data_IF_314345409551
#
_entry.id   IF_314345409551
#
_cell.length_a   1.000
_cell.length_b   1.000
_cell.length_c   1.000
_cell.angle_alpha   90.00
_cell.angle_beta   90.00
_cell.angle_gamma   90.00
#
_symmetry.space_group_name_H-M   'P 1'
#
loop_
_entity.id
_entity.type
_entity.pdbx_description
1 polymer ?
#
# COMPACT_ATOMS: atom_id res chain seq x y z
N UNK A 1 -29.52 -0.32 2.42
CA UNK A 1 -28.90 -1.31 2.69
C UNK A 1 -27.90 -0.69 3.36
N UNK A 2 -27.40 -1.53 4.45
CA UNK A 2 -26.11 -0.46 5.23
C UNK A 2 -25.02 -1.33 4.14
N UNK A 3 -23.77 -0.64 3.80
CA UNK A 3 -22.66 -1.63 3.54
C UNK A 3 -21.51 -1.80 4.48
N UNK A 4 -21.80 -3.55 4.85
CA UNK A 4 -20.67 -3.81 5.59
C UNK A 4 -19.36 -3.23 5.65
N UNK A 5 -18.50 -2.82 6.72
CA UNK A 5 -17.27 -2.24 6.70
C UNK A 5 -16.80 -3.42 8.08
N UNK A 6 -15.21 -3.40 7.45
CA UNK A 6 -14.56 -4.38 8.05
C UNK A 6 -12.95 -3.66 7.90
N UNK A 7 -12.24 -3.78 9.47
CA UNK A 7 -11.07 -3.10 9.50
C UNK A 7 -10.04 -4.14 8.51
N UNK A 8 -9.10 -3.30 7.72
CA UNK A 8 -8.13 -4.29 7.10
C UNK A 8 -7.46 -5.15 7.86
N UNK A 9 -7.11 -5.00 8.74
CA UNK A 9 -6.29 -6.47 9.57
C UNK A 9 -7.02 -7.57 9.78
N UNK A 10 -8.04 -7.27 10.45
CA UNK A 10 -9.00 -8.58 10.83
C UNK A 10 -9.23 -9.07 9.41
N UNK A 11 -9.42 -8.58 8.34
CA UNK A 11 -9.38 -8.92 6.62
C UNK A 11 -7.77 -9.65 6.70
N UNK A 12 -7.08 -9.21 6.74
CA UNK A 12 -5.38 -10.18 6.42
C UNK A 12 -5.01 -10.78 7.40
N UNK A 13 -5.69 -10.99 8.71
CA UNK A 13 -5.91 -11.85 9.81
C UNK A 13 -6.83 -13.48 9.29
N UNK A 14 -7.66 -13.10 8.51
CA UNK A 14 -8.91 -13.85 8.69
C UNK A 14 -8.45 -14.72 7.24
N UNK A 15 -7.94 -13.89 5.79
CA UNK A 15 -7.37 -14.30 4.24
C UNK A 15 -6.23 -14.58 4.64
N UNK A 16 -5.28 -14.19 5.23
CA UNK A 16 -3.57 -14.40 4.92
C UNK A 16 -3.23 -14.14 3.51
N UNK A 17 -3.88 -13.08 2.96
CA UNK A 17 -3.10 -12.76 1.54
C UNK A 17 -1.51 -12.53 1.66
N UNK A 18 -0.91 -12.98 0.37
CA UNK A 18 0.36 -12.42 0.14
C UNK A 18 0.96 -11.58 -0.70
N UNK A 19 -0.58 -10.81 -1.43
CA UNK A 19 -0.44 -9.45 -1.70
C UNK A 19 -1.81 -8.99 -1.74
N UNK A 20 -1.42 -7.23 -1.58
CA UNK A 20 -2.05 -6.32 -1.84
C UNK A 20 -2.20 -5.81 -2.27
N UNK A 21 -3.28 -5.04 -3.30
CA UNK A 21 -3.55 -4.28 -4.38
C UNK A 21 -4.93 -3.06 -3.54
N UNK A 22 -4.64 -1.49 -3.50
CA UNK A 22 -5.35 -0.75 -3.18
C UNK A 22 -5.43 0.33 -4.44
N UNK A 23 -6.57 0.77 -4.45
CA UNK A 23 -7.07 1.78 -4.96
C UNK A 23 -8.78 1.97 -4.34
N UNK A 24 -8.21 3.32 -3.11
CA UNK A 24 -9.27 3.54 -2.46
C UNK A 24 -9.32 5.07 -2.15
N UNK A 25 -8.76 6.26 -3.22
CA UNK A 25 -9.37 7.62 -3.24
C UNK A 25 -8.86 8.06 -2.04
N UNK A 26 -7.82 8.18 -1.59
CA UNK A 26 -7.34 8.93 -0.38
C UNK A 26 -7.77 8.03 0.87
N UNK A 27 -7.73 7.02 1.07
CA UNK A 27 -7.99 6.02 2.12
C UNK A 27 -6.98 5.42 2.15
N UNK A 28 -5.70 5.37 1.61
CA UNK A 28 -4.66 4.37 1.44
C UNK A 28 -3.89 5.24 2.97
N UNK A 29 -4.25 6.23 3.42
CA UNK A 29 -3.73 7.22 4.69
C UNK A 29 -3.99 6.37 5.73
N UNK A 30 -5.49 5.78 5.68
CA UNK A 30 -6.25 4.72 7.01
C UNK A 30 -5.70 2.87 6.70
N UNK A 31 -5.79 3.15 5.52
CA UNK A 31 -5.65 1.22 5.04
C UNK A 31 -4.22 1.11 5.44
N UNK A 32 -2.80 2.05 4.79
CA UNK A 32 -1.71 1.10 4.51
C UNK A 32 -0.91 1.13 5.56
N UNK A 33 -1.46 2.35 6.93
CA UNK A 33 -0.78 2.12 8.18
C UNK A 33 -1.16 1.22 9.46
N UNK A 34 -2.64 0.42 8.72
CA UNK A 34 -2.90 -0.12 10.10
C UNK A 34 -3.09 -1.68 8.96
N UNK A 35 -2.76 -2.11 7.63
CA UNK A 35 -2.37 -3.09 7.34
C UNK A 35 -1.22 -4.14 7.78
N UNK A 36 -1.13 -5.41 8.71
CA UNK A 36 -0.59 -6.18 8.94
C UNK A 36 0.67 -6.38 7.57
N UNK A 37 1.28 -5.50 7.60
CA UNK A 37 2.66 -5.70 6.11
C UNK A 37 3.19 -6.93 5.93
N UNK A 38 3.82 -7.40 7.37
CA UNK A 38 5.32 -8.41 7.23
C UNK A 38 5.05 -9.42 6.27
N UNK A 39 3.58 -9.59 6.48
CA UNK A 39 3.35 -11.31 5.35
C UNK A 39 3.20 -10.74 4.42
N UNK A 40 3.42 -9.71 3.58
CA UNK A 40 3.00 -9.06 2.05
C UNK A 40 4.23 -9.36 1.73
N UNK A 41 4.58 -10.48 0.70
CA UNK A 41 5.95 -10.30 -0.43
C UNK A 41 5.47 -8.87 -1.57
N UNK A 42 4.21 -8.20 -1.76
CA UNK A 42 3.85 -7.38 -3.27
C UNK A 42 2.85 -6.70 -2.18
N UNK A 43 3.19 -5.19 -2.18
CA UNK A 43 2.06 -4.26 -2.51
C UNK A 43 1.93 -3.47 -3.69
N UNK A 44 1.04 -3.12 -4.39
CA UNK A 44 0.11 -2.39 -5.22
C UNK A 44 -0.34 -1.41 -4.68
N UNK A 45 -0.23 0.31 -5.05
CA UNK A 45 -1.02 1.07 -4.23
C UNK A 45 -1.20 2.12 -5.99
N UNK A 46 -2.22 2.83 -5.95
CA UNK A 46 -2.49 4.07 -6.55
C UNK A 46 -3.08 5.27 -5.58
N UNK A 47 -1.62 5.92 -5.38
CA UNK A 47 -1.91 7.26 -4.55
C UNK A 47 -2.01 8.28 -5.03
N UNK A 48 -3.50 8.74 -4.23
CA UNK A 48 -4.35 9.70 -4.96
C UNK A 48 -3.54 11.08 -4.24
N UNK A 49 -3.22 11.61 -5.26
CA UNK A 49 -2.62 13.12 -5.18
C UNK A 49 -3.23 14.17 -3.97
N UNK A 50 -4.79 14.40 -4.51
CA UNK A 50 -5.59 15.21 -4.06
C UNK A 50 -5.74 15.37 -2.77
N UNK A 51 -6.52 14.15 -2.07
CA UNK A 51 -6.93 14.33 -0.87
C UNK A 51 -5.66 13.74 0.41
N UNK A 52 -4.24 13.34 -0.35
CA UNK A 52 -3.25 12.73 0.32
C UNK A 52 -2.23 14.46 0.61
N UNK A 53 -2.07 14.97 -0.39
CA UNK A 53 -0.99 15.75 -0.82
C UNK A 53 0.15 15.27 -1.01
N UNK A 54 1.46 16.24 -1.45
CA UNK A 54 2.36 15.74 -2.02
C UNK A 54 3.11 14.77 -0.69
N UNK A 55 3.15 15.26 0.71
CA UNK A 55 3.53 15.31 2.22
C UNK A 55 3.20 13.96 2.29
N UNK A 56 1.77 13.61 2.07
CA UNK A 56 0.88 12.38 2.52
C UNK A 56 1.74 11.34 1.99
N UNK A 57 1.49 11.61 0.09
CA UNK A 57 2.06 10.10 -0.46
C UNK A 57 3.40 10.22 0.11
N UNK A 58 4.11 10.89 0.07
CA UNK A 58 5.39 10.54 0.31
C UNK A 58 5.84 9.90 1.78
N UNK A 59 5.01 10.17 3.06
CA UNK A 59 4.75 9.34 3.84
C UNK A 59 4.18 7.58 3.96
N UNK A 60 3.08 7.81 3.23
CA UNK A 60 3.17 6.51 2.88
C UNK A 60 4.10 5.57 2.00
N UNK A 61 4.91 6.17 1.20
CA UNK A 61 6.21 6.07 0.43
C UNK A 61 7.11 5.19 1.62
N UNK A 62 7.31 6.14 2.44
CA UNK A 62 7.88 6.10 3.47
C UNK A 62 7.86 5.28 5.00
N UNK A 63 6.72 4.71 4.87
CA UNK A 63 5.70 3.62 5.57
C UNK A 63 6.42 2.04 4.97
N UNK A 64 6.03 1.97 3.32
CA UNK A 64 6.46 0.95 2.50
C UNK A 64 7.95 0.45 2.80
N UNK A 65 8.69 1.47 2.58
CA UNK A 65 9.90 1.72 2.33
C UNK A 65 10.30 1.10 3.82
N UNK A 66 9.85 1.61 5.14
CA UNK A 66 10.49 1.51 6.40
C UNK A 66 10.09 -0.28 6.52
N UNK A 67 8.84 -0.73 5.88
CA UNK A 67 8.03 -1.84 6.43
C UNK A 67 8.74 -2.75 5.50
N UNK A 68 10.18 -2.72 4.66
CA UNK A 68 10.96 -3.93 3.95
C UNK A 68 10.52 -3.60 2.59
N UNK A 69 10.04 -2.78 2.06
CA UNK A 69 9.47 -2.52 0.75
C UNK A 69 10.52 -2.15 -0.02
N UNK A 70 10.57 -2.20 -1.25
CA UNK A 70 11.38 -1.27 -2.87
C UNK A 70 10.65 -1.46 -3.37
N UNK A 71 10.13 -0.10 -4.07
CA UNK A 71 9.38 0.35 -5.36
C UNK A 71 10.04 -0.23 -6.75
N UNK A 72 9.01 -0.50 -7.48
CA UNK A 72 10.18 -0.85 -8.92
C UNK A 72 9.17 -0.22 -9.61
N UNK A 73 10.14 0.84 -10.05
CA UNK A 73 9.73 2.04 -11.46
C UNK A 73 9.33 1.05 -12.46
N UNK A 74 9.62 0.49 -12.54
CA UNK A 74 9.09 -0.52 -14.56
C UNK A 74 8.06 -0.55 -14.31
N UNK A 75 7.21 -0.92 -13.16
CA UNK A 75 5.96 -1.84 -13.08
C UNK A 75 5.04 -0.60 -12.06
N UNK A 76 5.58 0.44 -12.32
CA UNK A 76 4.23 1.50 -12.11
C UNK A 76 3.97 2.24 -13.30
N UNK A 77 3.02 3.50 -13.12
CA UNK A 77 2.49 4.67 -13.64
C UNK A 77 2.45 5.51 -13.05
N UNK A 78 2.79 6.45 -13.00
CA UNK A 78 2.31 7.91 -12.69
C UNK A 78 1.70 8.64 -13.96
N UNK A 79 0.22 9.06 -13.05
CA UNK A 79 -0.64 9.72 -13.80
C UNK A 79 -0.61 11.29 -13.89
N UNK A 80 -1.85 11.65 -14.00
CA UNK A 80 -2.40 12.87 -13.68
C UNK A 80 -3.03 13.38 -12.44
N UNK A 81 -2.94 13.81 -10.86
CA UNK A 81 -3.09 13.70 -10.24
C UNK A 81 -3.06 12.23 -9.08
N UNK A 82 -2.76 10.80 -9.61
CA UNK A 82 -2.48 9.65 -9.19
C UNK A 82 -1.47 9.16 -9.74
N UNK A 83 -0.85 8.01 -9.21
CA UNK A 83 0.45 7.50 -9.28
C UNK A 83 0.34 5.83 -8.83
N UNK A 84 0.47 5.23 -9.51
CA UNK A 84 0.28 3.80 -9.18
C UNK A 84 1.64 3.13 -9.13
N UNK A 85 1.59 2.64 -8.16
CA UNK A 85 3.32 2.33 -7.49
C UNK A 85 3.09 0.63 -7.11
N UNK A 86 4.45 0.39 -7.55
CA UNK A 86 4.40 -1.38 -7.39
C UNK A 86 5.51 -1.50 -6.44
N UNK A 87 5.17 -2.54 -5.39
CA UNK A 87 6.36 -3.14 -3.76
C UNK A 87 6.64 -4.20 -4.12
N UNK A 88 7.78 -4.34 -3.74
CA UNK A 88 8.44 -5.54 -3.52
C UNK A 88 9.10 -6.13 -2.31
N UNK A 89 8.86 -6.55 -1.44
CA UNK A 89 9.62 -7.43 -0.28
C UNK A 89 10.81 -7.63 -0.57
N UNK A 90 12.20 -6.75 0.17
CA UNK A 90 13.17 -7.42 -0.09
C UNK A 90 13.44 -8.57 0.76
N UNK A 91 13.84 -9.56 -0.23
CA UNK A 91 14.10 -10.84 0.68
C UNK A 91 15.34 -10.97 1.61
N UNK A 92 15.18 -10.98 2.60
CA UNK A 92 15.95 -11.29 3.38
C UNK A 92 17.75 -12.15 3.40
N UNK A 93 17.72 -13.11 1.94
CA UNK A 93 18.49 -13.03 1.67
C UNK A 93 20.03 -12.29 0.90
N UNK A 94 19.86 -10.97 1.39
CA UNK A 94 20.95 -10.19 1.09
C UNK A 94 21.50 -9.18 2.40
N UNK A 95 21.87 -10.65 3.11
CA UNK A 95 22.84 -9.85 4.05
C UNK A 95 23.79 -11.01 4.26
#
# INVERSE_FOLDING_TARGET
MATEIAPVADLVDEIRPTVLVVDAEGFESEILPACPLERLRAVIVEFHEEPLGASGVAALRDLLSRAGFSEKPAYGEAGNGVATGVWLREDEASA
#
